data_IF_072647386511
#
_entry.id   IF_072647386511
#
_cell.length_a   1.000
_cell.length_b   1.000
_cell.length_c   1.000
_cell.angle_alpha   90.00
_cell.angle_beta   90.00
_cell.angle_gamma   90.00
#
_symmetry.space_group_name_H-M   'P 1'
#
loop_
_entity.id
_entity.type
_entity.pdbx_description
1 polymer ?
#
# COMPACT_ATOMS: atom_id res chain seq x y z
N UNK A 1 -6.16 -18.58 5.69
CA UNK A 1 -5.87 -16.89 6.29
C UNK A 1 -5.76 -16.41 5.13
N UNK A 2 -6.57 -15.25 4.85
CA UNK A 2 -6.01 -14.04 3.90
C UNK A 2 -5.69 -13.36 4.44
N UNK A 3 -4.64 -12.73 3.39
CA UNK A 3 -3.53 -11.53 3.59
C UNK A 3 -3.79 -11.01 2.18
N UNK A 4 -3.94 -9.67 2.06
CA UNK A 4 -4.27 -9.12 1.40
C UNK A 4 -2.64 -7.86 1.36
N UNK A 5 -2.29 -7.77 -0.17
CA UNK A 5 -1.19 -6.46 -0.16
C UNK A 5 -1.61 -5.12 -0.71
N UNK A 6 -1.51 -4.04 0.08
CA UNK A 6 -1.78 -2.83 -0.60
C UNK A 6 -0.95 -2.09 -1.11
N UNK A 7 -0.63 -2.07 -2.03
CA UNK A 7 0.76 -0.78 -2.54
C UNK A 7 0.18 0.19 -3.68
N UNK A 8 1.41 1.03 -3.88
CA UNK A 8 0.95 2.19 -4.57
C UNK A 8 1.98 3.47 -4.66
N UNK A 9 1.92 4.65 -5.28
CA UNK A 9 3.17 5.19 -5.12
C UNK A 9 2.72 6.77 -3.87
N UNK A 10 3.36 7.16 -3.50
CA UNK A 10 3.20 8.34 -2.39
C UNK A 10 2.10 8.86 -3.08
N UNK A 11 1.06 9.18 -1.89
CA UNK A 11 -0.35 10.42 -2.59
C UNK A 11 -1.50 9.38 -2.81
N UNK A 12 -1.30 8.32 -3.35
CA UNK A 12 -2.46 7.48 -3.33
C UNK A 12 -3.72 6.84 -2.33
N UNK A 13 -3.13 7.18 -1.12
CA UNK A 13 -3.93 6.82 0.20
C UNK A 13 -3.85 6.17 0.57
N UNK A 14 -2.59 5.09 0.45
CA UNK A 14 -2.74 4.44 1.32
C UNK A 14 -3.14 3.74 2.73
N UNK A 15 -2.09 5.00 3.58
CA UNK A 15 -2.22 4.61 5.54
C UNK A 15 -3.89 5.31 5.47
N UNK A 16 -4.01 5.88 4.60
CA UNK A 16 -5.58 6.94 5.13
C UNK A 16 -6.52 5.49 4.78
N UNK A 17 -6.31 4.92 3.58
CA UNK A 17 -7.45 3.61 3.47
C UNK A 17 -6.93 2.28 4.72
N UNK A 18 -6.00 2.10 5.11
CA UNK A 18 -5.44 1.16 5.72
C UNK A 18 -6.20 1.57 7.34
N UNK A 19 -6.25 2.81 7.59
CA UNK A 19 -6.76 3.25 8.96
C UNK A 19 -8.16 3.23 8.96
N UNK A 20 -9.23 3.19 7.77
CA UNK A 20 -10.12 3.25 7.25
C UNK A 20 -10.84 1.68 7.44
N UNK A 21 -9.95 0.59 7.53
CA UNK A 21 -10.38 -1.08 7.47
C UNK A 21 -9.65 -1.19 8.84
N UNK A 22 -8.72 -0.87 9.63
CA UNK A 22 -8.42 -0.89 10.87
C UNK A 22 -10.00 -0.47 11.51
N UNK A 23 -10.55 0.70 11.69
CA UNK A 23 -11.64 1.59 11.98
C UNK A 23 -12.77 0.67 11.78
N UNK A 24 -12.94 -0.47 10.83
CA UNK A 24 -14.11 -1.21 10.78
C UNK A 24 -13.67 -2.70 11.30
N UNK A 25 -12.81 -2.44 12.13
CA UNK A 25 -11.79 -4.16 12.65
C UNK A 25 -11.32 -5.35 12.21
N UNK A 26 -10.89 -4.55 11.38
CA UNK A 26 -9.82 -5.37 10.01
C UNK A 26 -8.39 -5.27 10.81
N UNK A 27 -7.64 -6.35 10.89
CA UNK A 27 -5.99 -6.00 11.06
C UNK A 27 -5.25 -5.53 9.97
N UNK A 28 -4.71 -4.85 10.53
CA UNK A 28 -3.96 -3.93 9.76
C UNK A 28 -2.60 -3.92 9.96
N UNK A 29 -1.65 -3.90 8.75
CA UNK A 29 0.11 -3.59 9.02
C UNK A 29 0.69 -2.40 8.01
N UNK A 30 1.00 -0.98 8.68
CA UNK A 30 1.60 0.27 7.90
C UNK A 30 2.75 -0.07 7.69
N UNK A 31 3.87 -0.96 7.07
CA UNK A 31 5.08 -1.17 7.28
C UNK A 31 5.73 -0.35 6.99
N UNK A 32 5.26 1.24 6.48
CA UNK A 32 6.14 2.43 6.83
C UNK A 32 6.50 2.83 8.19
N UNK A 33 5.95 2.62 9.11
CA UNK A 33 6.07 2.55 10.83
C UNK A 33 6.83 1.37 11.38
N UNK A 34 7.42 1.14 12.17
CA UNK A 34 7.83 -0.12 13.30
C UNK A 34 8.99 -0.33 12.39
N UNK A 35 9.02 -1.70 12.86
CA UNK A 35 10.79 -2.13 12.12
C UNK A 35 10.28 -3.00 11.05
N UNK A 36 9.47 -2.97 9.97
CA UNK A 36 9.24 -3.65 8.82
C UNK A 36 10.63 -3.05 7.98
N UNK A 37 10.80 -2.35 7.78
CA UNK A 37 11.76 -1.60 6.74
C UNK A 37 13.06 -1.27 7.73
N UNK A 38 14.47 -1.67 6.43
CA UNK A 38 15.62 -1.36 7.08
C UNK A 38 16.35 -1.09 5.29
N UNK A 39 17.16 0.13 6.03
CA UNK A 39 18.03 0.23 4.68
C UNK A 39 19.47 -0.61 4.14
N UNK A 40 19.35 -1.10 2.66
CA UNK A 40 20.71 -1.76 2.34
C UNK A 40 20.72 -1.58 1.40
N UNK A 41 21.89 -1.04 1.19
CA UNK A 41 22.60 0.19 0.14
C UNK A 41 22.20 1.01 -0.25
N UNK A 42 21.71 1.64 0.88
CA UNK A 42 20.82 3.30 0.12
C UNK A 42 18.92 2.90 -0.21
N UNK A 43 19.13 1.75 -0.32
CA UNK A 43 17.97 1.19 -0.29
C UNK A 43 16.68 0.95 0.62
N UNK A 44 15.36 1.39 0.43
CA UNK A 44 14.49 0.56 1.37
C UNK A 44 13.95 -0.63 1.63
N UNK A 45 14.23 -1.23 1.76
CA UNK A 45 13.75 -2.96 2.03
C UNK A 45 12.81 -3.45 3.00
N UNK A 46 11.94 -4.34 2.80
CA UNK A 46 11.29 -5.06 4.20
C UNK A 46 12.10 -6.14 4.66
N UNK A 47 12.31 -6.21 5.99
CA UNK A 47 13.17 -7.13 6.93
C UNK A 47 12.02 -8.31 6.72
N UNK A 48 12.43 -9.15 5.53
CA UNK A 48 11.48 -10.57 5.05
C UNK A 48 11.78 -11.45 6.59
N UNK A 49 12.53 -11.82 7.41
CA UNK A 49 12.26 -12.27 8.42
C UNK A 49 10.57 -11.93 9.26
N UNK A 50 10.36 -10.46 9.51
CA UNK A 50 9.49 -10.12 9.93
C UNK A 50 8.58 -10.53 9.13
N UNK A 51 8.54 -10.37 7.93
CA UNK A 51 7.47 -10.46 7.10
C UNK A 51 7.20 -12.09 7.11
N UNK A 52 7.83 -12.86 6.84
CA UNK A 52 7.79 -14.77 6.62
C UNK A 52 6.56 -14.43 8.17
N UNK A 53 7.41 -14.15 9.36
CA UNK A 53 6.47 -14.65 10.79
C UNK A 53 4.67 -13.64 10.60
N UNK A 54 4.91 -12.79 10.02
CA UNK A 54 3.43 -11.99 10.00
C UNK A 54 2.69 -12.76 9.32
N UNK A 55 3.09 -13.25 8.00
CA UNK A 55 1.92 -14.03 7.57
C UNK A 55 1.89 -15.53 7.50
N UNK A 56 2.55 -15.97 8.54
CA UNK A 56 2.70 -17.59 9.34
C UNK A 56 1.87 -17.31 10.31
N UNK A 57 1.67 -15.70 11.22
CA UNK A 57 0.99 -15.83 11.89
C UNK A 57 -1.12 -15.92 11.73
N UNK A 58 -1.45 -17.04 12.96
CA UNK A 58 -2.87 -17.43 12.63
C UNK A 58 -3.85 -16.31 12.77
N UNK A 59 -4.51 -16.23 11.87
CA UNK A 59 -5.52 -14.87 12.29
C UNK A 59 -7.16 -15.29 11.74
N UNK A 60 -8.08 -15.03 12.42
CA UNK A 60 -9.52 -15.22 12.45
C UNK A 60 -10.22 -14.02 10.98
N UNK A 61 -9.37 -13.47 10.91
CA UNK A 61 -9.65 -12.58 9.59
C UNK A 61 -8.70 -12.30 8.64
N UNK A 62 -9.53 -11.50 7.65
CA UNK A 62 -8.22 -11.02 6.56
C UNK A 62 -7.12 -10.15 7.68
N UNK A 63 -6.00 -10.14 6.65
CA UNK A 63 -5.08 -9.03 6.97
C UNK A 63 -4.87 -8.14 5.63
N UNK A 64 -5.10 -7.01 5.82
CA UNK A 64 -4.10 -6.04 5.23
C UNK A 64 -3.33 -5.22 5.30
N UNK A 65 -1.98 -5.25 4.50
CA UNK A 65 -0.75 -4.94 4.40
C UNK A 65 -0.70 -3.83 3.76
N UNK A 66 -0.13 -2.77 3.77
CA UNK A 66 0.01 -1.68 2.93
C UNK A 66 1.94 -1.47 3.00
N UNK A 67 2.78 -1.31 1.72
CA UNK A 67 4.10 -1.39 1.65
C UNK A 67 4.56 -0.96 -0.10
N UNK A 68 5.46 -0.30 -0.29
CA UNK A 68 6.06 0.19 -1.23
C UNK A 68 7.26 0.00 -1.38
N UNK A 69 8.34 -1.43 -1.02
CA UNK A 69 9.54 -1.60 -1.31
C UNK A 69 10.10 -2.52 -2.69
N UNK A 70 11.13 -2.64 -2.89
CA UNK A 70 11.92 -3.15 -4.06
C UNK A 70 11.69 -4.99 -3.69
N UNK A 71 11.91 -5.47 -2.37
CA UNK A 71 11.70 -6.77 -2.07
C UNK A 71 10.37 -7.33 -2.02
N UNK A 72 8.92 -6.37 -1.73
CA UNK A 72 7.69 -6.86 -1.84
C UNK A 72 7.54 -7.91 -2.83
N UNK A 73 7.85 -8.04 -4.37
CA UNK A 73 7.50 -8.90 -4.88
C UNK A 73 7.79 -10.36 -4.36
N UNK A 74 8.90 -10.85 -3.54
CA UNK A 74 9.20 -11.87 -3.40
C UNK A 74 8.03 -12.49 -2.47
N UNK A 75 7.39 -11.64 -1.61
CA UNK A 75 6.44 -12.59 -1.52
C UNK A 75 4.58 -11.88 -1.62
N UNK A 76 4.91 -11.77 -2.94
CA UNK A 76 3.36 -11.99 -3.95
C UNK A 76 2.50 -13.11 -3.79
N UNK A 77 3.49 -14.23 -3.87
CA UNK A 77 2.83 -15.69 -3.73
C UNK A 77 2.27 -15.83 -2.40
N UNK A 78 2.44 -15.20 -1.59
CA UNK A 78 2.01 -15.26 0.49
C UNK A 78 1.01 -14.42 0.45
N UNK A 79 0.29 -13.59 -0.67
CA UNK A 79 -0.55 -12.78 -0.75
C UNK A 79 -2.01 -13.43 -1.55
N UNK A 80 -3.03 -13.05 -0.74
CA UNK A 80 -4.13 -13.89 -2.09
C UNK A 80 -4.56 -12.86 -2.89
N UNK A 81 -4.02 -11.39 -2.66
CA UNK A 81 -4.64 -10.08 -3.46
C UNK A 81 -3.34 -9.54 -3.34
N UNK A 82 -2.75 -8.88 -4.43
CA UNK A 82 -2.09 -7.79 -4.90
C UNK A 82 -2.92 -6.40 -5.41
N UNK A 83 -3.02 -5.70 -4.71
CA UNK A 83 -4.18 -4.37 -5.18
C UNK A 83 -3.09 -2.99 -4.70
N UNK A 84 -3.30 -2.57 -6.32
CA UNK A 84 -2.55 -1.69 -6.48
C UNK A 84 -3.30 0.07 -6.54
N UNK A 85 -3.38 0.92 -5.44
CA UNK A 85 -4.19 2.11 -5.42
C UNK A 85 -3.45 2.99 -6.32
N UNK A 86 -4.45 3.54 -7.13
CA UNK A 86 -4.17 4.68 -8.22
C UNK A 86 -4.91 5.59 -7.34
N UNK A 87 -4.36 6.92 -8.60
CA UNK A 87 -5.30 8.24 -8.22
C UNK A 87 -4.57 9.28 -9.48
N UNK A 88 -5.10 9.77 -10.29
CA UNK A 88 -4.40 11.05 -11.12
C UNK A 88 -4.02 11.65 -10.51
N UNK A 89 -2.66 12.42 -10.78
CA UNK A 89 -1.77 12.86 -10.55
C UNK A 89 -2.25 14.17 -9.97
N UNK A 90 -2.74 15.00 -10.13
CA UNK A 90 -3.78 16.10 -9.41
C UNK A 90 -3.82 15.94 -8.51
N UNK A 91 -4.82 14.78 -8.42
CA UNK A 91 -5.33 14.68 -6.62
C UNK A 91 -4.33 13.92 -6.15
N UNK A 92 -3.67 12.95 -6.43
CA UNK A 92 -1.78 12.98 -6.04
C UNK A 92 -1.35 14.41 -5.04
N UNK A 93 -0.84 15.22 -6.24
CA UNK A 93 -0.40 16.67 -5.91
C UNK A 93 -1.23 17.26 -4.84
N UNK A 94 -2.24 17.70 -4.38
CA UNK A 94 -3.44 18.06 -4.01
C UNK A 94 -3.05 17.46 -2.72
N UNK A 95 -3.55 16.16 -2.55
CA UNK A 95 -3.39 16.05 -1.33
C UNK A 95 -1.96 15.76 -0.64
N UNK A 96 -0.86 15.48 -1.04
CA UNK A 96 0.51 15.87 -0.88
C UNK A 96 0.89 17.19 -0.19
N UNK A 97 0.21 18.17 -0.92
CA UNK A 97 0.39 19.87 -0.48
C UNK A 97 -0.12 20.05 0.74
N UNK A 98 -1.57 19.16 0.97
CA UNK A 98 -2.57 19.36 1.64
C UNK A 98 -2.45 18.72 3.11
N UNK A 99 -2.21 17.43 2.99
CA UNK A 99 -1.41 16.16 4.44
C UNK A 99 -0.58 16.96 5.30
N UNK A 100 -0.93 16.91 6.70
CA UNK A 100 -0.76 17.63 8.03
C UNK A 100 0.57 16.46 8.80
N UNK A 101 1.66 16.34 8.85
CA UNK A 101 2.33 15.71 9.74
C UNK A 101 3.79 14.67 8.67
N UNK A 102 3.60 14.87 7.77
CA UNK A 102 4.59 14.86 6.68
C UNK A 102 4.97 15.93 5.27
N UNK A 103 6.08 16.58 5.57
CA UNK A 103 6.13 17.48 4.93
C UNK A 103 6.62 16.83 3.32
N UNK A 104 6.92 15.45 3.61
CA UNK A 104 7.41 15.40 2.09
C UNK A 104 6.51 15.61 0.59
N UNK A 105 7.16 15.92 -0.05
CA UNK A 105 6.22 15.89 -1.69
C UNK A 105 5.32 17.52 -1.84
N UNK A 106 6.11 18.09 -0.86
CA UNK A 106 5.39 19.39 -0.99
C UNK A 106 6.20 20.58 -1.46
N UNK A 107 7.57 20.08 -1.74
CA UNK A 107 8.54 21.81 -2.97
C UNK A 107 8.34 20.88 -4.06
N UNK A 108 8.59 22.03 -5.30
CA UNK A 108 9.10 21.72 -6.49
C UNK A 108 9.60 20.35 -6.97
N UNK A 109 10.85 20.30 -6.46
CA UNK A 109 11.75 19.51 -6.86
C UNK A 109 11.60 18.29 -6.00
N UNK A 110 10.49 17.55 -5.13
CA UNK A 110 9.82 16.29 -4.50
C UNK A 110 8.57 16.09 -5.33
N UNK A 111 7.91 17.13 -5.78
CA UNK A 111 6.67 16.39 -6.47
C UNK A 111 7.56 16.17 -8.41
N UNK A 112 8.41 16.91 -8.81
CA UNK A 112 9.04 16.08 -9.87
C UNK A 112 9.89 15.22 -9.91
N UNK A 113 10.15 14.48 -8.37
CA UNK A 113 10.69 13.24 -8.00
C UNK A 113 9.70 12.20 -8.30
N UNK A 114 8.55 12.54 -7.58
CA UNK A 114 7.23 11.85 -7.37
C UNK A 114 6.65 11.48 -8.67
N UNK A 115 6.86 12.42 -9.80
CA UNK A 115 5.94 12.25 -11.01
C UNK A 115 6.75 11.24 -11.81
N UNK A 116 8.18 11.67 -11.71
CA UNK A 116 9.05 10.66 -12.30
C UNK A 116 8.71 9.29 -11.13
N UNK A 117 8.51 9.08 -10.25
CA UNK A 117 8.73 7.49 -9.61
C UNK A 117 6.66 6.85 -10.57
N UNK A 118 6.13 7.98 -10.33
CA UNK A 118 4.88 7.42 -11.18
C UNK A 118 5.05 6.84 -12.52
N UNK A 119 6.12 7.62 -13.53
CA UNK A 119 6.34 7.32 -14.33
C UNK A 119 7.11 5.25 -14.67
N UNK A 120 8.16 5.77 -13.51
CA UNK A 120 8.86 4.51 -14.08
C UNK A 120 8.04 3.35 -13.13
N UNK A 121 7.90 3.48 -12.02
CA UNK A 121 7.88 2.85 -11.30
C UNK A 121 5.96 2.01 -10.85
N UNK A 122 5.00 2.81 -11.38
CA UNK A 122 4.01 2.52 -11.36
C UNK A 122 3.63 1.83 -12.01
N UNK A 123 3.62 1.31 -13.32
CA UNK A 123 3.89 0.50 -14.49
C UNK A 123 4.18 -1.30 -13.90
N UNK A 124 5.59 -0.90 -13.30
CA UNK A 124 5.81 -1.97 -12.41
C UNK A 124 5.17 -3.12 -11.78
N UNK A 125 4.59 -1.71 -10.70
CA UNK A 125 3.52 -2.06 -9.71
C UNK A 125 2.32 -2.85 -10.50
N UNK A 126 1.45 -2.27 -11.46
CA UNK A 126 0.37 -2.35 -12.58
C UNK A 126 0.80 -3.97 -12.79
N UNK A 127 2.24 -3.98 -13.36
CA UNK A 127 2.32 -5.54 -14.15
C UNK A 127 1.85 -6.81 -13.23
N UNK A 128 2.55 -6.42 -11.97
CA UNK A 128 2.29 -7.40 -11.05
C UNK A 128 1.05 -7.64 -9.81
N UNK A 129 0.23 -6.51 -10.65
CA UNK A 129 -0.87 -6.49 -8.94
C UNK A 129 -2.20 -7.33 -9.62
N UNK A 130 -3.14 -7.39 -8.76
CA UNK A 130 -4.61 -8.64 -9.05
C UNK A 130 -5.44 -7.65 -9.48
N UNK A 131 -5.07 -6.64 -8.46
CA UNK A 131 -6.68 -5.76 -8.75
C UNK A 131 -5.63 -3.95 -8.83
N UNK A 132 -6.67 -3.29 -9.36
CA UNK A 132 -6.66 -1.68 -9.16
C UNK A 132 -7.85 -1.17 -8.74
N UNK A 133 -7.56 0.11 -7.96
CA UNK A 133 -8.88 0.54 -7.77
C UNK A 133 -8.16 2.09 -7.33
N UNK A 134 -8.94 2.99 -7.90
CA UNK A 134 -8.77 4.39 -8.51
C UNK A 134 -9.45 4.95 -6.51
N UNK A 135 -8.41 5.43 -6.28
CA UNK A 135 -9.08 6.62 -4.82
C UNK A 135 -9.46 7.93 -5.14
N UNK A 136 -9.73 8.25 -6.08
CA UNK A 136 -10.41 9.73 -6.17
C UNK A 136 -11.48 9.77 -5.86
N UNK A 137 -11.92 8.40 -5.71
CA UNK A 137 -13.55 8.58 -5.01
C UNK A 137 -13.93 8.55 -3.45
N UNK A 138 -15.48 8.45 -2.91
CA UNK A 138 -15.03 8.17 -1.48
C UNK A 138 -14.44 7.44 -0.97
N UNK A 139 -14.10 7.51 0.57
CA UNK A 139 -13.01 6.26 1.34
C UNK A 139 -13.75 4.84 1.66
N UNK A 140 -14.70 5.30 2.09
CA UNK A 140 -15.92 4.26 2.38
C UNK A 140 -16.17 3.05 1.30
N UNK A 141 -16.28 3.43 0.18
CA UNK A 141 -16.31 3.10 -0.75
C UNK A 141 -14.97 2.06 -1.56
N UNK A 142 -13.84 2.25 -1.37
CA UNK A 142 -12.57 1.95 -1.70
C UNK A 142 -12.69 0.77 -0.56
N UNK A 143 -13.03 0.92 0.60
CA UNK A 143 -12.41 0.67 1.87
C UNK A 143 -13.58 -0.93 1.30
N UNK A 144 -14.55 -0.55 1.11
CA UNK A 144 -16.13 -1.68 0.79
C UNK A 144 -15.69 -2.63 -0.36
N UNK A 145 -14.39 -1.82 -1.53
CA UNK A 145 -13.86 -3.09 -2.38
C UNK A 145 -12.65 -3.71 -1.65
N UNK A 146 -12.28 -3.52 -0.95
CA UNK A 146 -10.84 -4.03 -0.88
C UNK A 146 -11.35 -5.65 0.36
N UNK A 147 -12.72 -4.96 1.09
CA UNK A 147 -13.25 -5.90 1.78
C UNK A 147 -13.43 -6.92 0.85
N UNK A 148 -14.59 -7.05 0.05
CA UNK A 148 -15.21 -7.87 -1.06
C UNK A 148 -14.08 -8.82 -1.70
N UNK A 149 -12.71 -8.14 -1.91
CA UNK A 149 -11.69 -9.03 -2.69
C UNK A 149 -11.21 -9.89 -1.32
N UNK A 150 -10.73 -9.30 -0.32
CA UNK A 150 -10.48 -10.05 0.73
C UNK A 150 -11.52 -11.85 1.09
N UNK A 151 -13.09 -11.03 0.85
CA UNK A 151 -13.81 -12.12 1.24
C UNK A 151 -13.74 -13.13 -0.46
N UNK A 152 -13.76 -12.23 -1.33
CA UNK A 152 -13.58 -13.22 -2.37
C UNK A 152 -12.11 -14.37 -2.59
N UNK A 153 -11.19 -13.36 -2.05
CA UNK A 153 -9.87 -14.80 -2.01
C UNK A 153 -9.74 -15.32 -1.12
N UNK A 154 -10.92 -15.24 0.17
CA UNK A 154 -11.01 -16.26 1.62
C UNK A 154 -11.65 -17.48 0.74
N UNK A 155 -12.47 -17.17 -0.47
CA UNK A 155 -13.47 -19.04 -0.60
C UNK A 155 -12.49 -20.09 -1.55
#
# INVERSE_FOLDING_TARGET
MTAILITGMSGVGKSTVLTELARRGHETVDTDYGDWIHVVGGEPLWREELIDNLLDRPRAGPLFVQGTVANQVRFYPRFDAVVLLTAPRDVIFHRLRTRTGNDFGKTADQLARISRDIEETEPLLRASATHELDTSGPLESVAAVLVKIAEHAGR
#
